data_IF_943390811249
#
_entry.id   IF_943390811249
#
_cell.length_a   1.000
_cell.length_b   1.000
_cell.length_c   1.000
_cell.angle_alpha   90.00
_cell.angle_beta   90.00
_cell.angle_gamma   90.00
#
_symmetry.space_group_name_H-M   'P 1'
#
loop_
_entity.id
_entity.type
_entity.pdbx_description
1 polymer ?
#
# COMPACT_ATOMS: atom_id res chain seq x y z
N UNK A 1 66.00 12.97 -25.16
CA UNK A 1 65.98 12.02 -24.35
C UNK A 1 65.16 12.82 -23.41
N UNK A 2 63.69 12.57 -23.33
CA UNK A 2 62.94 11.76 -23.06
C UNK A 2 63.13 11.56 -21.25
N UNK A 3 62.13 11.91 -20.74
CA UNK A 3 61.01 11.09 -19.61
C UNK A 3 61.65 11.48 -18.42
N UNK A 4 61.10 11.59 -17.11
CA UNK A 4 59.65 11.82 -16.21
C UNK A 4 59.03 12.64 -15.91
N UNK A 5 57.92 12.68 -16.28
CA UNK A 5 56.69 13.49 -15.54
C UNK A 5 56.19 13.28 -14.10
N UNK A 6 56.38 14.15 -13.55
CA UNK A 6 54.85 14.19 -11.99
C UNK A 6 54.58 12.53 -11.79
N UNK A 7 54.82 12.32 -10.44
CA UNK A 7 54.30 11.81 -9.26
C UNK A 7 53.34 12.51 -8.49
N UNK A 8 51.87 13.16 -8.63
CA UNK A 8 51.45 13.84 -7.67
C UNK A 8 50.28 12.56 -8.13
N UNK A 9 50.43 11.79 -7.26
CA UNK A 9 48.74 10.79 -6.79
C UNK A 9 48.07 11.52 -6.36
N UNK A 10 47.22 12.04 -7.12
CA UNK A 10 45.77 12.45 -6.03
C UNK A 10 44.96 11.30 -5.27
N UNK A 11 45.47 11.63 -4.40
CA UNK A 11 44.38 11.14 -3.41
C UNK A 11 42.99 12.20 -3.26
N UNK A 12 42.42 11.83 -4.15
CA UNK A 12 41.22 12.39 -4.86
C UNK A 12 40.40 11.13 -5.45
N UNK A 13 39.82 10.26 -4.57
CA UNK A 13 38.67 9.10 -5.10
C UNK A 13 37.61 8.54 -3.60
N UNK A 14 37.54 9.82 -2.01
CA UNK A 14 37.09 9.52 -1.48
C UNK A 14 35.52 9.00 -1.54
N UNK A 15 34.99 8.29 -1.75
CA UNK A 15 34.18 7.57 -2.80
C UNK A 15 32.72 8.20 -1.67
N UNK A 16 32.23 9.47 -2.37
CA UNK A 16 31.08 10.26 -1.27
C UNK A 16 29.72 9.16 -1.88
N UNK A 17 29.96 8.12 -0.91
CA UNK A 17 28.35 6.87 -1.45
C UNK A 17 27.96 8.00 -0.17
N UNK A 18 27.19 9.05 -1.54
CA UNK A 18 25.76 9.57 -0.50
C UNK A 18 25.03 8.39 -0.48
N UNK A 19 24.75 7.81 1.33
CA UNK A 19 24.29 6.95 1.65
C UNK A 19 22.69 7.61 1.48
N UNK A 20 21.76 6.80 0.25
CA UNK A 20 20.40 7.35 0.25
C UNK A 20 20.15 6.49 1.22
N UNK A 21 19.36 7.27 2.97
CA UNK A 21 18.84 6.53 3.47
C UNK A 21 17.54 6.63 2.85
N UNK A 22 16.97 5.07 2.89
CA UNK A 22 15.82 4.82 2.74
C UNK A 22 14.87 5.00 3.90
N UNK A 23 14.27 6.29 3.71
CA UNK A 23 12.71 6.60 4.82
C UNK A 23 11.48 5.37 4.60
N UNK A 24 11.26 5.29 5.39
CA UNK A 24 10.24 3.39 5.29
C UNK A 24 9.12 4.72 5.10
N UNK A 25 8.13 4.58 3.80
CA UNK A 25 6.63 4.66 3.62
C UNK A 25 5.84 4.70 4.71
N UNK A 26 5.10 5.29 5.29
CA UNK A 26 3.98 4.76 6.51
C UNK A 26 3.07 3.86 5.20
N UNK A 27 2.87 3.07 5.87
CA UNK A 27 1.65 2.19 4.86
C UNK A 27 0.21 2.78 5.58
N UNK A 28 -0.50 2.97 4.03
CA UNK A 28 -1.83 3.02 4.85
C UNK A 28 -2.61 2.87 5.37
N UNK A 29 -3.45 2.89 6.64
CA UNK A 29 -4.08 2.31 7.41
C UNK A 29 -5.51 1.93 6.70
N UNK A 30 -5.14 0.60 6.61
CA UNK A 30 -6.21 -0.58 4.96
C UNK A 30 -7.68 0.46 5.10
N UNK A 31 -8.28 0.13 3.53
CA UNK A 31 -9.16 0.97 3.37
C UNK A 31 -10.74 0.30 4.61
N UNK A 32 -10.88 1.11 5.18
CA UNK A 32 -12.47 1.11 5.57
C UNK A 32 -13.61 1.02 4.89
N UNK A 33 -14.66 0.54 3.92
CA UNK A 33 -15.26 0.82 2.99
C UNK A 33 -16.44 1.83 3.99
N UNK A 34 -17.29 2.08 3.45
CA UNK A 34 -18.23 2.50 4.17
C UNK A 34 -19.53 2.25 3.29
N UNK A 35 -20.79 1.90 2.80
CA UNK A 35 -21.72 1.71 2.44
C UNK A 35 -23.38 2.78 2.59
N UNK A 36 -23.69 3.25 1.94
CA UNK A 36 -24.93 4.25 1.92
C UNK A 36 -26.10 3.46 1.72
N UNK A 37 -27.01 2.97 2.73
CA UNK A 37 -28.25 2.59 2.32
C UNK A 37 -28.40 0.98 2.04
N UNK A 38 -27.25 0.15 2.67
CA UNK A 38 -27.20 -1.20 2.39
C UNK A 38 -27.32 -1.81 4.19
N UNK A 39 -28.03 -3.07 4.12
CA UNK A 39 -27.91 -3.80 5.01
C UNK A 39 -26.94 -4.77 5.21
N UNK A 40 -26.36 -5.21 6.48
CA UNK A 40 -25.83 -6.20 6.96
C UNK A 40 -25.50 -7.13 5.94
N UNK A 41 -26.29 -8.11 5.78
CA UNK A 41 -26.49 -9.35 4.95
C UNK A 41 -26.19 -8.87 3.10
N UNK A 42 -26.21 -7.55 2.74
CA UNK A 42 -25.78 -7.22 1.60
C UNK A 42 -24.89 -6.73 1.88
N UNK A 43 -23.59 -6.69 2.46
CA UNK A 43 -22.11 -6.61 2.92
C UNK A 43 -21.23 -7.45 3.29
N UNK A 44 -21.88 -8.65 4.04
CA UNK A 44 -21.84 -9.53 5.08
C UNK A 44 -20.31 -10.41 4.15
N UNK A 45 -19.88 -10.23 2.90
CA UNK A 45 -18.81 -10.67 2.33
C UNK A 45 -18.30 -9.27 1.20
N UNK A 46 -16.96 -9.74 1.25
CA UNK A 46 -16.13 -8.59 1.19
C UNK A 46 -14.91 -9.39 0.19
N UNK A 47 -14.58 -9.25 -0.85
CA UNK A 47 -13.57 -10.34 -1.44
C UNK A 47 -12.44 -8.62 -1.84
N UNK A 48 -11.32 -8.83 -1.35
CA UNK A 48 -10.12 -7.82 -1.37
C UNK A 48 -9.06 -8.57 -2.77
N UNK A 49 -8.87 -7.81 -3.71
CA UNK A 49 -7.62 -8.66 -4.61
C UNK A 49 -6.70 -7.36 -4.89
N UNK A 50 -5.28 -8.01 -4.88
CA UNK A 50 -4.35 -7.13 -4.89
C UNK A 50 -3.48 -7.50 -6.33
N UNK A 51 -3.71 -6.73 -7.35
CA UNK A 51 -2.89 -7.19 -8.17
C UNK A 51 -1.70 -5.94 -8.92
N UNK A 52 -0.60 -6.97 -9.36
CA UNK A 52 0.50 -5.69 -10.03
C UNK A 52 0.17 -4.45 -10.57
N UNK A 53 0.36 -2.80 -10.56
CA UNK A 53 0.64 -1.86 -11.21
C UNK A 53 0.87 -2.09 -12.19
N UNK A 54 -0.12 -2.85 -13.48
CA UNK A 54 -0.21 -3.04 -14.72
C UNK A 54 -1.24 -2.05 -15.19
N UNK A 55 -1.56 -1.30 -14.73
CA UNK A 55 -3.28 -0.32 -15.26
C UNK A 55 -4.31 -1.06 -15.81
N UNK A 56 -4.39 -2.71 -15.98
CA UNK A 56 -4.92 -3.30 -16.60
C UNK A 56 -5.89 -4.18 -15.72
N UNK A 57 -5.78 -4.39 -14.16
CA UNK A 57 -6.04 -5.65 -12.99
C UNK A 57 -5.69 -6.81 -13.75
N UNK A 58 -4.94 -7.35 -14.63
CA UNK A 58 -4.50 -8.54 -15.38
C UNK A 58 -3.66 -9.32 -14.81
N UNK A 59 -2.60 -8.91 -13.68
CA UNK A 59 -1.76 -9.72 -12.71
C UNK A 59 -2.42 -9.93 -11.20
N UNK A 60 -3.10 -11.33 -11.23
CA UNK A 60 -3.54 -11.23 -9.49
C UNK A 60 -2.78 -12.01 -8.77
N UNK A 61 -2.32 -10.82 -7.51
CA UNK A 61 -1.40 -10.77 -6.75
C UNK A 61 -1.75 -11.51 -5.61
N UNK A 62 -2.53 -11.25 -4.97
CA UNK A 62 -3.07 -11.71 -4.06
C UNK A 62 -4.82 -11.83 -3.57
N UNK A 63 -5.43 -12.10 -2.85
CA UNK A 63 -6.88 -12.49 -2.42
C UNK A 63 -6.85 -12.65 -1.00
N UNK A 64 -8.03 -11.79 -0.47
CA UNK A 64 -8.16 -11.58 0.46
C UNK A 64 -9.91 -12.41 0.78
N UNK A 65 -10.64 -13.22 1.29
CA UNK A 65 -12.07 -13.27 1.72
C UNK A 65 -12.29 -12.98 2.98
N UNK A 66 -13.11 -11.68 2.88
CA UNK A 66 -13.75 -11.29 4.40
C UNK A 66 -14.75 -11.48 4.54
N UNK A 67 -15.53 -12.28 5.52
CA UNK A 67 -16.50 -13.03 6.10
C UNK A 67 -17.40 -12.44 7.35
N UNK A 68 -18.40 -13.22 7.66
CA UNK A 68 -19.41 -12.98 9.25
C UNK A 68 -18.37 -13.49 10.00
N UNK A 69 -17.19 -14.33 10.15
CA UNK A 69 -16.24 -14.86 11.51
C UNK A 69 -15.45 -13.33 11.63
N UNK A 70 -14.99 -13.07 10.49
CA UNK A 70 -14.02 -11.95 10.44
C UNK A 70 -14.64 -10.18 10.42
N UNK A 71 -15.98 -10.45 10.17
CA UNK A 71 -16.58 -9.22 9.97
C UNK A 71 -17.55 -8.40 10.91
N UNK A 72 -17.32 -7.31 11.77
CA UNK A 72 -17.88 -6.44 12.10
C UNK A 72 -18.46 -5.29 11.53
N UNK A 73 -19.87 -4.62 12.16
CA UNK A 73 -20.65 -3.76 11.24
C UNK A 73 -20.52 -2.47 12.51
N UNK A 74 -20.49 -1.52 12.16
CA UNK A 74 -20.73 -0.19 12.54
C UNK A 74 -22.02 0.73 11.76
N UNK A 75 -22.75 0.77 12.63
CA UNK A 75 -23.95 1.52 11.57
C UNK A 75 -24.10 3.46 12.44
N UNK A 76 -24.42 4.11 11.24
CA UNK A 76 -23.95 5.62 11.46
C UNK A 76 -25.38 6.07 10.77
N UNK A 77 -26.62 6.46 11.47
CA UNK A 77 -27.90 6.85 10.48
C UNK A 77 -28.09 5.58 9.21
N UNK A 78 -27.96 5.93 7.95
CA UNK A 78 -27.77 5.35 6.63
C UNK A 78 -26.85 4.50 6.31
N UNK A 79 -25.45 4.95 7.04
CA UNK A 79 -24.02 4.23 6.37
C UNK A 79 -24.04 2.98 7.49
N UNK A 80 -23.42 1.88 6.78
CA UNK A 80 -22.83 0.93 7.31
C UNK A 80 -21.69 1.07 7.09
N UNK A 81 -20.51 0.66 7.99
CA UNK A 81 -19.05 0.50 8.03
C UNK A 81 -18.65 -0.64 8.63
N UNK A 82 -18.31 -1.96 7.71
CA UNK A 82 -17.28 -2.99 8.06
C UNK A 82 -16.39 -2.33 9.11
N UNK A 83 -15.81 -3.31 9.75
CA UNK A 83 -14.75 -3.17 10.94
C UNK A 83 -14.79 -4.78 10.83
N UNK A 84 -12.95 -4.66 10.70
CA UNK A 84 -12.56 -6.40 10.66
C UNK A 84 -11.41 -6.30 12.01
N UNK A 85 -11.42 -7.29 12.54
CA UNK A 85 -10.88 -7.18 13.79
C UNK A 85 -9.37 -8.11 12.83
N UNK A 86 -7.97 -7.61 13.26
CA UNK A 86 -6.94 -8.42 13.11
C UNK A 86 -6.36 -8.13 11.39
N UNK A 87 -7.10 -8.02 10.48
CA UNK A 87 -6.77 -8.07 8.99
C UNK A 87 -6.99 -6.58 8.39
N UNK A 88 -5.37 -5.41 8.51
CA UNK A 88 -4.86 -5.06 8.23
C UNK A 88 -4.32 -5.56 6.55
N UNK A 89 -5.16 -5.14 5.74
CA UNK A 89 -4.60 -5.21 4.42
C UNK A 89 -4.23 -3.66 4.07
N UNK A 90 -2.91 -3.98 4.15
CA UNK A 90 -2.38 -2.34 3.97
C UNK A 90 -2.93 -2.31 2.50
N UNK A 91 -3.30 -1.05 2.01
CA UNK A 91 -3.24 -0.72 0.58
C UNK A 91 -1.81 0.30 0.66
N UNK A 92 -0.78 -0.81 -0.32
CA UNK A 92 0.16 -0.35 -0.63
C UNK A 92 1.00 0.35 -1.97
N UNK A 93 1.24 1.25 -2.04
CA UNK A 93 2.10 2.18 -3.43
C UNK A 93 2.64 0.72 -4.07
N UNK A 94 2.23 1.06 -5.66
CA UNK A 94 2.70 0.36 -6.99
C UNK A 94 1.86 -1.29 -6.45
N UNK A 95 0.85 -1.12 -6.35
CA UNK A 95 -0.01 -2.31 -6.62
C UNK A 95 -2.09 -1.20 -6.91
N UNK A 96 -2.37 -2.19 -7.66
CA UNK A 96 -4.09 -2.04 -7.93
C UNK A 96 -4.30 -3.15 -6.98
N UNK A 97 -5.85 -2.57 -6.38
CA UNK A 97 -6.78 -3.28 -5.65
C UNK A 97 -8.45 -3.45 -6.36
N UNK A 98 -9.10 -4.55 -6.25
CA UNK A 98 -10.28 -4.51 -6.33
C UNK A 98 -11.45 -4.93 -5.16
N UNK A 99 -12.27 -4.05 -4.45
CA UNK A 99 -13.23 -5.15 -3.79
C UNK A 99 -14.57 -5.24 -4.61
N UNK A 100 -14.71 -6.97 -4.40
CA UNK A 100 -16.17 -7.22 -4.65
C UNK A 100 -16.76 -7.31 -3.53
N UNK A 101 -18.16 -6.31 -4.02
CA UNK A 101 -19.20 -6.86 -2.92
C UNK A 101 -20.29 -8.38 -3.69
N UNK A 102 -20.30 -9.38 -3.06
CA UNK A 102 -20.58 -10.44 -3.84
C UNK A 102 -22.10 -10.47 -4.46
N UNK A 103 -22.84 -10.25 -2.92
CA UNK A 103 -24.10 -9.88 -2.66
C UNK A 103 -25.23 -8.71 -3.13
N UNK A 104 -24.51 -7.74 -3.92
CA UNK A 104 -25.12 -6.51 -4.30
C UNK A 104 -23.92 -6.64 -5.92
N UNK A 105 -23.46 -7.36 -6.21
CA UNK A 105 -23.00 -7.66 -7.75
C UNK A 105 -22.48 -6.38 -7.81
N UNK A 106 -21.42 -5.79 -7.15
CA UNK A 106 -20.72 -5.07 -7.54
C UNK A 106 -18.98 -5.08 -6.88
N UNK A 107 -18.38 -4.42 -8.31
CA UNK A 107 -17.11 -4.41 -7.83
C UNK A 107 -16.20 -3.11 -7.87
N UNK A 108 -15.66 -2.83 -7.02
CA UNK A 108 -14.76 -1.37 -6.66
C UNK A 108 -13.07 -1.64 -7.52
N UNK A 109 -12.96 -1.05 -8.45
CA UNK A 109 -11.48 -0.39 -8.08
C UNK A 109 -10.36 0.29 -7.84
N UNK A 110 -9.55 0.22 -7.33
CA UNK A 110 -8.27 1.20 -6.83
C UNK A 110 -7.44 1.04 -7.38
N UNK A 111 -6.76 2.06 -8.04
CA UNK A 111 -5.42 2.14 -8.52
C UNK A 111 -4.77 3.88 -8.13
N UNK A 112 -3.48 3.78 -8.69
CA UNK A 112 -2.68 5.00 -8.17
C UNK A 112 -3.02 5.63 -6.89
N UNK A 113 -2.81 4.74 -6.04
CA UNK A 113 -2.52 4.90 -4.54
C UNK A 113 -0.97 5.25 -4.16
N UNK A 114 -1.01 6.69 -3.52
CA UNK A 114 -0.06 7.27 -3.44
C UNK A 114 0.47 6.75 -1.93
N UNK A 115 1.63 6.76 -1.06
CA UNK A 115 1.73 6.82 0.14
C UNK A 115 2.18 7.87 0.65
N UNK A 116 2.33 9.01 1.51
CA UNK A 116 3.17 10.41 2.34
C UNK A 116 3.97 9.37 2.63
N UNK A 117 5.71 9.65 2.68
CA UNK A 117 6.52 9.37 3.13
C UNK A 117 6.51 10.05 4.43
N UNK A 118 6.92 9.32 5.46
CA UNK A 118 6.79 9.90 6.92
C UNK A 118 8.77 10.39 7.08
N UNK A 119 8.70 11.71 6.65
CA UNK A 119 10.35 12.42 7.08
C UNK A 119 10.95 12.49 8.73
N UNK A 120 10.08 12.34 9.81
CA UNK A 120 10.03 12.30 10.65
C UNK A 120 10.90 10.96 11.32
N UNK A 121 10.86 9.80 11.32
CA UNK A 121 11.40 8.47 11.34
C UNK A 121 12.72 8.63 10.49
N UNK A 122 13.31 9.51 9.49
CA UNK A 122 14.39 9.82 8.33
C UNK A 122 15.79 9.79 9.58
N UNK A 123 15.62 9.80 10.38
CA UNK A 123 16.69 10.59 11.87
C UNK A 123 16.86 9.50 12.86
N UNK A 124 16.39 8.81 12.96
CA UNK A 124 16.62 7.38 13.67
C UNK A 124 17.86 7.17 12.95
N UNK A 125 19.12 7.16 14.05
CA UNK A 125 20.14 6.31 13.69
C UNK A 125 20.79 5.38 14.35
N UNK A 126 20.55 4.01 14.57
CA UNK A 126 21.53 3.45 15.38
C UNK A 126 22.99 3.76 15.31
#
# INVERSE_FOLDING_TARGET
>A
MNRKTLFIIPILAISIFSSCKKCPCGAAEGLLPAFIGYSESQTDTLILRRYANTGTFSQLMDTLLINEPLLNFKRSNDTLAPTYNSISIPMIEGNDYEIAVPAINKTYRISGIAETKNTMTCNSIF
#
